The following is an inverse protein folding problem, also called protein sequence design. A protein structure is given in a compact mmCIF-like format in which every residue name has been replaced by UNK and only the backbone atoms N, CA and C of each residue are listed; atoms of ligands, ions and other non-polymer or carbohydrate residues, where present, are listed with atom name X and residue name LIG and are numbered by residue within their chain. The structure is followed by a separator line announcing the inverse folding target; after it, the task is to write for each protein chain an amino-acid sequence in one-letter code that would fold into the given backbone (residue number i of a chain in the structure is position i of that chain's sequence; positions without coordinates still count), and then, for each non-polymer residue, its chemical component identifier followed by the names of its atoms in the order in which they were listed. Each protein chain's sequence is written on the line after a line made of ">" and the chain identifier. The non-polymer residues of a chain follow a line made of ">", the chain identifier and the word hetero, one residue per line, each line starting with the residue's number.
data_IF_437839809789
#
_entry.id   IF_437839809789
#
_cell.length_a   1.000
_cell.length_b   1.000
_cell.length_c   1.000
_cell.angle_alpha   90.00
_cell.angle_beta   90.00
_cell.angle_gamma   90.00
#
_symmetry.space_group_name_H-M   'P 1'
#
loop_
_entity.id
_entity.type
_entity.pdbx_description
1 polymer ?
#
# COMPACT_ATOMS: atom_id res chain seq x y z
N UNK A 1 74.29 5.57 37.93
CA UNK A 1 74.05 7.11 38.36
C UNK A 1 73.01 6.61 38.36
N UNK A 2 72.33 6.96 39.61
CA UNK A 2 71.28 6.67 40.96
C UNK A 2 70.42 7.66 40.47
N UNK A 3 69.13 7.50 40.61
CA UNK A 3 67.56 8.22 41.40
C UNK A 3 66.44 7.77 40.42
N UNK A 4 65.48 7.51 41.42
CA UNK A 4 64.52 7.46 42.61
C UNK A 4 62.89 8.09 41.25
N UNK A 5 62.26 7.60 41.31
CA UNK A 5 61.00 7.44 41.99
C UNK A 5 60.08 8.78 41.70
N UNK A 6 58.41 8.47 41.84
CA UNK A 6 57.23 8.96 41.69
C UNK A 6 56.63 9.51 40.78
N UNK A 7 55.06 9.22 41.56
CA UNK A 7 53.77 9.57 40.57
C UNK A 7 53.00 9.17 39.67
N UNK A 8 52.00 8.24 39.96
CA UNK A 8 51.48 8.14 39.05
C UNK A 8 50.27 9.14 39.26
N UNK A 9 49.27 9.22 38.43
CA UNK A 9 48.28 9.77 37.87
C UNK A 9 48.09 11.00 36.87
N UNK A 10 47.42 11.77 36.19
CA UNK A 10 46.05 10.70 36.35
C UNK A 10 45.67 10.75 34.17
N UNK A 11 44.68 9.55 34.03
CA UNK A 11 44.26 9.94 33.11
C UNK A 11 42.75 9.57 32.68
N UNK A 12 41.98 10.89 32.99
CA UNK A 12 40.33 10.64 32.81
C UNK A 12 40.03 10.45 31.69
N UNK A 13 38.92 9.25 31.13
CA UNK A 13 37.84 9.99 30.01
C UNK A 13 36.95 8.42 29.83
N UNK A 14 35.49 8.82 30.28
CA UNK A 14 34.58 8.81 29.81
C UNK A 14 34.20 7.06 29.19
N UNK A 15 33.38 6.25 30.30
CA UNK A 15 32.79 5.18 29.76
C UNK A 15 31.90 5.67 28.99
N UNK A 16 32.01 5.66 27.69
CA UNK A 16 30.92 5.61 26.86
C UNK A 16 29.95 4.88 26.76
N UNK A 17 29.03 4.51 27.72
CA UNK A 17 27.28 4.12 27.57
C UNK A 17 27.13 4.58 25.89
N UNK A 18 27.05 3.62 25.09
CA UNK A 18 26.43 3.37 23.94
C UNK A 18 25.18 2.34 23.11
N UNK A 19 26.38 1.27 24.01
CA UNK A 19 25.65 0.15 23.36
C UNK A 19 24.04 -1.03 23.34
N UNK A 20 23.14 0.22 24.62
CA UNK A 20 22.08 -1.00 24.70
C UNK A 20 20.80 0.02 24.40
N UNK A 21 20.82 1.13 23.96
CA UNK A 21 19.62 1.62 23.66
C UNK A 21 19.38 1.63 22.06
N UNK A 22 20.08 0.94 21.20
CA UNK A 22 19.77 0.97 19.94
C UNK A 22 18.86 -0.28 19.87
N UNK A 23 18.83 -0.89 20.35
CA UNK A 23 18.21 -2.34 20.29
C UNK A 23 16.84 -2.42 20.67
N UNK A 24 16.19 -1.54 21.62
CA UNK A 24 14.67 -0.99 22.10
C UNK A 24 13.76 -0.20 20.90
N UNK A 25 14.58 0.33 19.92
CA UNK A 25 13.70 1.02 18.89
C UNK A 25 13.53 0.21 17.83
N UNK A 26 13.95 -0.95 17.60
CA UNK A 26 13.63 -1.65 16.53
C UNK A 26 12.20 -3.01 16.56
N UNK A 27 11.93 -3.20 17.67
CA UNK A 27 10.92 -4.43 18.25
C UNK A 27 9.21 -3.77 18.05
N UNK A 28 9.03 -2.22 18.06
CA UNK A 28 7.55 -2.01 18.13
C UNK A 28 7.12 -1.24 16.71
N UNK A 29 8.05 -1.44 15.39
CA UNK A 29 7.59 -0.90 14.15
C UNK A 29 7.40 -1.88 13.70
N UNK A 30 7.68 -3.17 13.95
CA UNK A 30 7.45 -4.36 13.03
C UNK A 30 6.18 -5.19 12.56
N UNK A 31 5.62 -5.13 13.72
CA UNK A 31 3.72 -5.95 13.67
C UNK A 31 2.67 -5.04 13.46
N UNK A 32 3.07 -3.72 12.90
CA UNK A 32 1.52 -3.05 11.87
C UNK A 32 2.17 -2.94 10.30
N UNK A 33 2.99 -3.42 9.74
CA UNK A 33 3.63 -3.32 8.54
C UNK A 33 2.88 -2.40 7.79
N UNK A 34 1.74 -3.72 7.33
CA UNK A 34 0.46 -2.51 6.00
C UNK A 34 -0.75 -3.11 6.80
N UNK A 35 -1.06 -2.99 7.87
CA UNK A 35 -2.04 -3.18 8.92
C UNK A 35 -3.38 -2.18 8.52
N UNK A 36 -2.83 -1.08 8.22
CA UNK A 36 -3.87 0.25 7.62
C UNK A 36 -4.10 0.61 6.52
N UNK A 37 -3.01 0.04 5.42
CA UNK A 37 -3.15 -0.13 3.83
C UNK A 37 -4.33 -1.58 4.22
N UNK A 38 -4.22 -2.38 4.74
CA UNK A 38 -5.31 -3.65 4.57
C UNK A 38 -6.70 -3.30 4.89
N UNK A 39 -6.71 -2.83 5.84
CA UNK A 39 -7.86 -1.93 6.66
C UNK A 39 -8.61 -0.84 5.73
N UNK A 40 -7.95 -0.19 4.91
CA UNK A 40 -8.37 0.80 3.93
C UNK A 40 -8.68 0.59 2.94
N UNK A 41 -7.80 -0.89 2.44
CA UNK A 41 -8.58 -1.76 1.39
C UNK A 41 -9.54 -2.51 1.61
N UNK A 42 -10.15 -2.85 2.71
CA UNK A 42 -11.44 -3.83 3.16
C UNK A 42 -12.69 -1.94 2.92
N UNK A 43 -12.35 -1.16 3.43
CA UNK A 43 -13.32 0.01 3.08
C UNK A 43 -13.31 0.55 2.04
N UNK A 44 -12.40 1.00 1.14
CA UNK A 44 -12.20 0.76 -0.14
C UNK A 44 -13.33 -0.10 -0.70
N UNK A 45 -13.00 -1.68 -0.73
CA UNK A 45 -13.80 -2.35 -1.61
C UNK A 45 -15.61 -2.68 -1.28
N UNK A 46 -16.05 -2.16 0.35
CA UNK A 46 -17.31 -1.96 1.03
C UNK A 46 -17.88 -0.67 -0.24
N UNK A 47 -17.00 0.46 -0.06
CA UNK A 47 -17.67 1.78 -0.80
C UNK A 47 -18.02 1.28 -2.39
N UNK A 48 -16.52 0.81 -3.05
CA UNK A 48 -17.11 0.40 -4.30
C UNK A 48 -17.99 -0.60 -4.45
N UNK A 49 -18.42 -1.78 -3.41
CA UNK A 49 -19.62 -2.60 -3.67
C UNK A 49 -21.11 -1.75 -3.40
N UNK A 50 -20.54 -0.78 -2.38
CA UNK A 50 -22.13 0.10 -2.63
C UNK A 50 -22.69 1.03 -3.85
N UNK A 51 -21.29 1.30 -4.57
CA UNK A 51 -21.40 2.38 -5.43
C UNK A 51 -22.08 1.25 -6.86
N UNK A 52 -21.66 -0.21 -7.02
CA UNK A 52 -22.15 -0.66 -7.61
C UNK A 52 -23.30 -1.29 -7.65
N UNK A 53 -23.80 -1.33 -6.47
CA UNK A 53 -25.29 -1.24 -5.95
C UNK A 53 -26.06 0.13 -6.40
N UNK A 54 -25.85 1.01 -5.98
CA UNK A 54 -26.60 2.22 -6.45
C UNK A 54 -26.71 2.23 -7.88
N UNK A 55 -25.58 1.97 -8.83
CA UNK A 55 -25.77 2.04 -10.26
C UNK A 55 -26.18 1.07 -11.04
N UNK A 56 -26.45 0.03 -10.18
CA UNK A 56 -27.50 -1.31 -10.58
C UNK A 56 -28.95 -0.74 -10.50
N UNK A 57 -29.36 0.16 -8.95
CA UNK A 57 -30.81 -0.19 -8.57
C UNK A 57 -31.77 1.52 -8.85
N UNK A 58 -30.53 2.32 -9.44
CA UNK A 58 -31.25 3.77 -9.75
C UNK A 58 -31.19 4.14 -11.10
N UNK A 59 -32.13 4.73 -11.73
CA UNK A 59 -32.16 5.24 -12.71
C UNK A 59 -32.33 6.79 -12.48
N UNK A 60 -31.71 8.04 -13.27
CA UNK A 60 -32.29 9.60 -13.65
C UNK A 60 -31.52 10.10 -12.20
N UNK A 61 -31.88 11.48 -11.74
CA UNK A 61 -31.54 12.30 -10.56
C UNK A 61 -31.19 11.76 -9.13
N UNK A 62 -32.02 10.76 -9.17
CA UNK A 62 -31.65 9.78 -7.58
C UNK A 62 -30.24 9.10 -7.63
N UNK A 63 -29.90 8.28 -8.75
CA UNK A 63 -28.87 8.04 -9.22
C UNK A 63 -27.74 8.70 -9.07
N UNK A 64 -27.55 9.76 -9.40
CA UNK A 64 -26.64 10.76 -9.71
C UNK A 64 -26.68 11.53 -8.38
N UNK A 65 -27.17 11.56 -7.30
CA UNK A 65 -27.02 12.01 -6.03
C UNK A 65 -26.29 11.35 -4.94
N UNK A 66 -26.97 9.83 -5.09
CA UNK A 66 -26.59 8.57 -4.26
C UNK A 66 -25.36 8.34 -4.92
N UNK A 67 -24.91 8.35 -6.42
CA UNK A 67 -23.49 8.06 -6.80
C UNK A 67 -22.82 8.95 -6.24
N UNK A 68 -22.62 10.50 -6.25
CA UNK A 68 -22.21 11.63 -5.72
C UNK A 68 -21.87 11.09 -4.38
N UNK A 69 -22.79 10.97 -3.63
CA UNK A 69 -22.29 10.61 -2.43
C UNK A 69 -21.69 9.53 -1.74
N UNK A 70 -21.79 8.10 -2.42
CA UNK A 70 -20.88 7.39 -2.38
C UNK A 70 -18.97 7.57 -2.46
N UNK A 71 -18.91 8.76 -3.67
CA UNK A 71 -18.21 9.15 -4.21
C UNK A 71 -17.15 10.11 -3.47
N UNK A 72 -18.17 10.99 -2.56
CA UNK A 72 -17.39 11.54 -1.68
C UNK A 72 -16.58 11.04 -0.68
N UNK A 73 -17.28 9.82 -0.12
CA UNK A 73 -16.45 8.54 0.89
C UNK A 73 -15.90 8.43 0.07
N UNK A 74 -15.45 8.06 -0.95
CA UNK A 74 -14.09 7.09 -1.92
C UNK A 74 -13.14 8.04 -1.60
N UNK A 75 -13.17 9.21 -2.03
CA UNK A 75 -11.98 10.26 -2.26
C UNK A 75 -10.87 10.15 -0.86
N UNK A 76 -11.52 10.31 -0.01
CA UNK A 76 -10.28 10.43 1.32
C UNK A 76 -9.75 8.82 1.67
N UNK A 77 -10.52 7.56 0.96
CA UNK A 77 -10.30 6.46 1.61
C UNK A 77 -8.74 6.08 0.50
N UNK A 78 -9.08 6.55 -1.25
CA UNK A 78 -8.23 6.68 -1.92
C UNK A 78 -7.09 7.54 -1.72
N UNK A 79 -7.01 8.64 -1.25
CA UNK A 79 -6.01 8.85 -0.61
C UNK A 79 -4.88 9.02 0.19
N UNK A 80 -5.75 7.99 0.97
CA UNK A 80 -5.08 7.54 2.02
C UNK A 80 -4.51 5.90 2.00
N UNK A 81 -5.22 5.14 0.86
CA UNK A 81 -4.29 4.42 0.18
C UNK A 81 -3.07 4.73 -0.09
N UNK A 82 -3.19 5.77 -0.93
CA UNK A 82 -1.97 6.41 -1.86
C UNK A 82 -0.85 6.96 -1.37
N UNK A 83 -1.41 7.87 0.12
CA UNK A 83 -0.42 8.47 0.70
C UNK A 83 0.85 7.51 1.74
N UNK A 84 -0.33 6.14 2.19
CA UNK A 84 0.07 5.29 3.15
C UNK A 84 1.19 4.02 2.13
N UNK A 85 2.58 4.42 3.20
CA UNK A 85 3.74 3.79 2.20
C UNK A 85 3.11 2.32 2.50
N UNK A 86 3.60 1.33 1.55
CA UNK A 86 3.39 0.00 1.32
C UNK A 86 4.87 -0.79 2.02
N UNK A 87 5.13 -1.39 3.22
CA UNK A 87 6.51 -1.70 3.66
C UNK A 87 5.98 -3.59 3.34
N UNK A 88 5.48 -3.97 2.59
CA UNK A 88 4.88 -5.19 2.78
C UNK A 88 4.68 -5.50 1.02
N UNK A 89 4.65 -6.66 0.47
CA UNK A 89 4.38 -7.21 -0.77
C UNK A 89 2.91 -7.23 -0.56
N UNK A 90 2.25 -7.42 0.96
CA UNK A 90 0.11 -7.26 0.86
C UNK A 90 -0.01 -6.21 0.23
N UNK A 91 0.81 -4.31 1.12
CA UNK A 91 0.72 -3.42 1.18
C UNK A 91 0.73 -3.19 -0.30
N UNK A 92 2.11 -3.65 -0.68
CA UNK A 92 1.76 -3.42 -2.54
C UNK A 92 0.61 -4.08 -3.35
N UNK A 93 0.39 -5.06 -3.11
CA UNK A 93 -1.00 -5.98 -3.11
C UNK A 93 -1.77 -5.03 -2.95
N UNK A 94 -2.84 -4.39 -2.10
CA UNK A 94 -3.46 -3.38 -1.83
C UNK A 94 -3.42 -2.06 -2.79
N UNK A 95 -2.38 -1.44 -2.91
CA UNK A 95 -2.17 -0.23 -4.18
C UNK A 95 -2.22 -0.97 -5.65
N UNK A 96 -1.46 -1.92 -5.61
CA UNK A 96 -1.74 -2.33 -7.17
C UNK A 96 -3.11 -2.42 -7.65
N UNK A 97 -3.92 -3.09 -6.53
CA UNK A 97 -5.54 -3.17 -6.58
C UNK A 97 -6.37 -2.08 -6.78
N UNK A 98 -5.88 -1.20 -6.21
CA UNK A 98 -6.34 0.14 -5.94
C UNK A 98 -6.25 0.84 -7.47
N UNK A 99 -4.87 0.90 -7.88
CA UNK A 99 -4.16 1.15 -9.29
C UNK A 99 -5.40 0.59 -10.45
N UNK A 100 -5.38 -0.58 -10.28
CA UNK A 100 -6.45 -1.34 -11.27
C UNK A 100 -7.65 -1.30 -11.10
N UNK A 101 -8.61 -0.52 -10.24
CA UNK A 101 -9.21 0.35 -10.05
C UNK A 101 -9.47 1.29 -10.91
N UNK A 102 -8.84 2.21 -10.74
CA UNK A 102 -8.29 3.99 -11.12
C UNK A 102 -8.41 3.55 -12.65
N UNK A 103 -7.11 2.77 -12.78
CA UNK A 103 -7.37 2.16 -14.54
C UNK A 103 -7.93 1.09 -15.32
N UNK A 104 -9.32 0.94 -14.44
CA UNK A 104 -9.95 -0.38 -15.22
C UNK A 104 -10.18 -0.32 -16.61
N UNK A 105 -9.87 0.70 -17.32
CA UNK A 105 -10.29 0.55 -18.99
C UNK A 105 -9.38 0.17 -19.31
N UNK A 106 -7.94 -0.40 -18.59
CA UNK A 106 -6.67 -0.90 -18.99
C UNK A 106 -7.00 -2.72 -18.93
N UNK A 107 -8.23 -2.85 -19.00
CA UNK A 107 -8.55 -4.71 -18.71
C UNK A 107 -9.88 -4.69 -19.47
N UNK A 108 -10.58 -3.63 -20.08
CA UNK A 108 -11.46 -3.44 -21.06
C UNK A 108 -10.83 -3.98 -22.49
N UNK A 109 -9.85 -3.83 -22.81
CA UNK A 109 -9.13 -4.53 -24.44
C UNK A 109 -8.34 -5.58 -24.06
N UNK A 110 -8.54 -6.34 -25.04
CA UNK A 110 -7.01 -7.50 -25.11
C UNK A 110 -5.87 -6.85 -24.89
N UNK A 111 -4.75 -7.52 -24.48
CA UNK A 111 -3.61 -7.20 -23.79
C UNK A 111 -2.72 -6.37 -25.32
N UNK A 112 -3.09 -7.29 -26.32
CA UNK A 112 -2.54 -7.15 -27.48
C UNK A 112 -3.21 -5.61 -28.64
N UNK A 113 -4.12 -5.42 -28.01
CA UNK A 113 -4.29 -4.43 -28.39
C UNK A 113 -4.73 -2.85 -27.82
N UNK A 114 -4.10 -2.86 -26.66
CA UNK A 114 -3.69 -1.81 -25.95
C UNK A 114 -2.49 -0.90 -26.17
N UNK A 115 -2.34 0.05 -26.24
CA UNK A 115 -1.10 0.78 -26.36
C UNK A 115 -0.08 0.31 -25.56
N UNK A 116 1.21 0.66 -25.51
CA UNK A 116 2.63 0.19 -24.93
C UNK A 116 2.46 0.62 -22.94
N UNK A 117 2.16 2.02 -23.06
CA UNK A 117 2.55 2.59 -21.95
C UNK A 117 0.84 2.07 -21.03
N UNK A 118 -0.33 1.31 -21.47
CA UNK A 118 -1.19 0.73 -20.62
C UNK A 118 -1.06 -0.61 -20.46
N UNK A 119 -0.08 -1.38 -21.59
CA UNK A 119 0.43 -2.31 -21.59
C UNK A 119 1.50 -3.03 -20.70
N UNK A 120 1.99 -1.82 -19.95
CA UNK A 120 3.09 -1.91 -19.26
C UNK A 120 2.56 -1.73 -17.85
N UNK A 121 1.85 -0.94 -17.42
CA UNK A 121 1.00 -0.69 -16.06
C UNK A 121 0.15 -1.80 -15.81
N UNK A 122 -0.33 -2.77 -16.75
CA UNK A 122 -1.36 -3.67 -15.87
C UNK A 122 -0.66 -4.66 -16.00
N UNK A 123 0.36 -5.18 -16.75
CA UNK A 123 1.80 -6.13 -16.64
C UNK A 123 2.46 -6.69 -15.27
N UNK A 124 2.12 -4.90 -15.00
CA UNK A 124 3.01 -4.85 -13.46
C UNK A 124 2.11 -5.07 -12.50
N UNK A 125 1.13 -4.35 -12.20
CA UNK A 125 0.03 -4.63 -11.40
C UNK A 125 -0.70 -6.11 -11.40
N UNK A 126 -0.54 -6.64 -12.77
CA UNK A 126 -0.77 -8.33 -12.67
C UNK A 126 -0.18 -8.88 -11.78
N UNK A 127 1.26 -8.76 -12.46
CA UNK A 127 2.25 -9.29 -11.85
C UNK A 127 2.63 -8.84 -10.06
N UNK A 128 2.67 -7.75 -9.62
CA UNK A 128 2.02 -7.62 -8.04
C UNK A 128 0.93 -8.33 -7.41
N UNK A 129 0.14 -8.12 -7.94
CA UNK A 129 -1.14 -8.54 -7.84
C UNK A 129 -0.86 -10.50 -6.88
N UNK A 130 -0.39 -11.21 -8.12
CA UNK A 130 -0.23 -12.47 -8.43
C UNK A 130 1.13 -12.64 -7.38
N UNK A 131 1.95 -12.01 -6.86
CA UNK A 131 3.15 -12.26 -6.38
C UNK A 131 2.65 -11.98 -4.92
N UNK A 132 1.60 -10.80 -4.63
CA UNK A 132 0.60 -10.80 -3.44
C UNK A 132 -0.23 -11.63 -3.04
N UNK A 133 -0.55 -12.78 -4.01
CA UNK A 133 -1.54 -13.77 -3.86
C UNK A 133 -2.96 -13.13 -3.35
N UNK A 134 -3.32 -11.97 -4.12
CA UNK A 134 -4.45 -10.80 -4.12
C UNK A 134 -5.33 -11.15 -5.27
N UNK A 135 -5.41 -11.61 -6.06
CA UNK A 135 -5.78 -11.67 -7.97
C UNK A 135 -6.85 -10.57 -8.12
N UNK A 136 -6.70 -9.96 -9.17
CA UNK A 136 -7.61 -8.83 -9.51
C UNK A 136 -9.02 -9.19 -9.48
N UNK A 137 -9.77 -8.45 -9.13
CA UNK A 137 -11.64 -8.85 -9.09
C UNK A 137 -12.12 -8.77 -11.22
N UNK A 138 -11.19 -8.52 -11.45
CA UNK A 138 -11.19 -8.41 -13.14
C UNK A 138 -11.13 -9.51 -14.10
N UNK A 139 -10.78 -10.84 -13.20
CA UNK A 139 -10.23 -11.75 -14.33
C UNK A 139 -10.90 -12.92 -14.95
N UNK A 140 -12.41 -12.40 -14.49
CA UNK A 140 -13.21 -13.46 -15.86
C UNK A 140 -13.49 -12.85 -17.10
N UNK A 141 -12.46 -12.21 -17.58
CA UNK A 141 -12.52 -11.43 -18.96
C UNK A 141 -11.64 -12.52 -19.53
N UNK A 142 -10.36 -13.09 -18.86
CA UNK A 142 -9.74 -14.31 -19.22
C UNK A 142 -10.20 -15.54 -20.07
N UNK A 143 -11.70 -15.94 -19.87
CA UNK A 143 -12.04 -17.08 -20.55
C UNK A 143 -13.36 -16.72 -21.69
N UNK A 144 -12.73 -16.07 -22.68
CA UNK A 144 -13.16 -15.92 -23.71
C UNK A 144 -12.25 -15.97 -25.21
N UNK A 145 -11.95 -17.37 -25.58
CA UNK A 145 -10.77 -17.82 -26.70
C UNK A 145 -11.60 -17.68 -28.11
#
# INVERSE_FOLDING_TARGET
>A
MTRNHEAGLPSQSGAWSGDTVAVALQENGARENDATLLALETRFNALVAELDHVVQRHRGEALTKEAEATLAHLDPVERAIMETPACTIAGLGVKARHAAYVLSEYWETPIDRIDWDARAIRLLIEAICDIARTPLPLGSLRDGG
#
